data_IF_841286978479
#
_entry.id   IF_841286978479
#
_cell.length_a   1.000
_cell.length_b   1.000
_cell.length_c   1.000
_cell.angle_alpha   90.00
_cell.angle_beta   90.00
_cell.angle_gamma   90.00
#
_symmetry.space_group_name_H-M   'P 1'
#
loop_
_entity.id
_entity.type
_entity.pdbx_description
1 polymer ?
#
# COMPACT_ATOMS: atom_id res chain seq x y z
N UNK A 1 -2.05 -2.74 11.10
CA UNK A 1 -2.44 -0.94 10.82
C UNK A 1 -1.37 -0.74 10.12
N UNK A 2 -0.99 0.27 9.23
CA UNK A 2 0.10 1.07 8.92
C UNK A 2 -0.62 2.68 8.40
N UNK A 3 0.48 3.47 8.92
CA UNK A 3 0.37 5.18 8.45
C UNK A 3 1.70 5.72 7.55
N UNK A 4 1.22 6.45 6.48
CA UNK A 4 2.61 7.06 5.86
C UNK A 4 3.05 7.40 7.00
N UNK A 5 5.02 7.58 6.92
CA UNK A 5 5.97 7.83 7.57
C UNK A 5 6.92 7.62 7.55
N UNK A 6 7.87 8.20 7.99
CA UNK A 6 9.38 8.32 7.82
C UNK A 6 9.89 6.58 8.22
N UNK A 7 11.00 6.29 7.64
CA UNK A 7 11.88 4.90 8.31
C UNK A 7 11.89 5.22 10.10
N UNK A 8 11.86 4.33 10.64
CA UNK A 8 11.97 4.22 12.00
C UNK A 8 13.21 4.55 12.39
N UNK A 9 13.81 4.88 13.35
CA UNK A 9 15.10 5.42 13.84
C UNK A 9 15.98 6.55 12.70
N UNK A 10 15.46 7.42 12.00
CA UNK A 10 16.00 8.10 11.08
C UNK A 10 15.52 9.52 11.15
N UNK A 11 16.23 10.21 10.23
CA UNK A 11 15.82 12.06 10.94
C UNK A 11 14.58 12.39 10.33
N UNK A 12 13.29 13.10 10.72
CA UNK A 12 11.68 12.96 9.36
C UNK A 12 12.09 14.28 9.01
N UNK A 13 12.78 13.74 7.83
CA UNK A 13 13.30 15.14 6.71
C UNK A 13 12.49 14.79 5.64
N UNK A 14 12.21 15.67 4.95
CA UNK A 14 11.63 15.57 3.94
C UNK A 14 12.61 15.34 2.42
N UNK A 15 12.23 14.77 1.73
CA UNK A 15 13.57 14.48 0.54
C UNK A 15 12.51 14.06 -0.84
N UNK A 16 12.87 15.21 -1.21
CA UNK A 16 11.71 15.11 -2.40
C UNK A 16 12.23 15.18 -3.92
N UNK A 17 12.03 13.91 -4.93
CA UNK A 17 12.63 13.80 -5.92
C UNK A 17 11.52 13.52 -6.83
N UNK A 18 12.13 14.37 -8.20
CA UNK A 18 10.86 13.29 -9.30
C UNK A 18 9.40 13.78 -8.96
N UNK A 19 9.27 14.79 -8.19
CA UNK A 19 7.76 15.30 -7.63
C UNK A 19 7.37 14.68 -6.76
N UNK A 20 7.85 13.38 -6.30
CA UNK A 20 7.78 13.03 -4.99
C UNK A 20 8.59 12.73 -3.79
N UNK A 21 7.64 12.38 -2.61
CA UNK A 21 8.30 12.39 -1.27
C UNK A 21 9.12 11.08 -1.48
N UNK A 22 10.40 11.37 -0.86
CA UNK A 22 11.12 9.76 -0.91
C UNK A 22 11.36 9.30 0.62
N UNK A 23 11.54 10.10 1.43
CA UNK A 23 12.04 9.87 2.65
C UNK A 23 10.43 9.37 3.26
N UNK A 24 9.80 9.16 2.97
CA UNK A 24 8.04 8.38 3.93
C UNK A 24 8.01 7.00 3.23
N UNK A 25 7.50 6.56 3.80
CA UNK A 25 6.86 4.99 3.44
C UNK A 25 5.26 5.05 3.27
N UNK A 26 4.92 4.50 2.12
CA UNK A 26 3.20 4.43 1.98
C UNK A 26 2.59 3.83 2.99
N UNK A 27 1.21 4.20 3.84
CA UNK A 27 0.91 3.54 4.61
C UNK A 27 0.19 1.90 4.81
N UNK A 28 0.25 1.62 2.88
CA UNK A 28 0.25 0.25 2.76
C UNK A 28 1.26 -0.64 2.77
N UNK A 29 2.78 -0.11 2.38
CA UNK A 29 4.13 -0.95 2.62
C UNK A 29 4.08 -0.68 4.22
N UNK A 30 3.70 0.03 5.07
CA UNK A 30 4.29 0.38 6.51
C UNK A 30 3.44 -0.96 7.31
N UNK A 31 2.29 -1.18 6.30
CA UNK A 31 1.49 -2.37 7.05
C UNK A 31 2.34 -3.47 6.94
N UNK A 32 2.51 -3.95 5.93
CA UNK A 32 3.68 -5.45 5.73
C UNK A 32 4.56 -5.43 6.05
N UNK A 33 5.41 -4.14 6.23
CA UNK A 33 6.37 -4.49 6.98
C UNK A 33 6.29 -4.77 8.46
N UNK A 34 5.83 -3.69 8.83
CA UNK A 34 5.19 -4.07 10.38
C UNK A 34 4.17 -5.36 10.82
N UNK A 35 4.02 -5.93 9.87
CA UNK A 35 3.37 -7.27 9.68
C UNK A 35 4.23 -8.62 10.00
N UNK A 36 5.48 -7.71 8.87
CA UNK A 36 6.95 -8.95 8.51
C UNK A 36 7.57 -9.13 10.13
N UNK A 37 7.93 -7.94 10.50
CA UNK A 37 8.29 -7.44 11.71
C UNK A 37 7.89 -7.88 12.67
N UNK A 38 6.84 -8.14 13.25
CA UNK A 38 6.00 -8.76 14.30
C UNK A 38 5.78 -10.44 13.73
N UNK A 39 6.40 -10.74 12.76
CA UNK A 39 6.14 -12.51 12.59
C UNK A 39 4.52 -12.61 12.45
N UNK A 40 3.94 -11.98 11.68
CA UNK A 40 2.48 -12.31 11.42
C UNK A 40 2.25 -11.90 9.85
N UNK A 41 1.29 -13.05 9.71
CA UNK A 41 1.49 -13.54 8.40
C UNK A 41 -0.35 -12.60 7.96
N UNK A 42 -0.01 -12.04 6.62
CA UNK A 42 -1.42 -11.10 6.45
C UNK A 42 -2.02 -11.98 5.22
N UNK A 43 -1.63 -12.68 4.81
CA UNK A 43 -2.27 -14.27 3.69
C UNK A 43 -3.44 -14.49 4.14
N UNK A 44 -4.44 -14.30 3.08
CA UNK A 44 -5.94 -14.13 3.19
C UNK A 44 -6.57 -13.17 4.00
N UNK A 45 -6.01 -12.01 3.77
CA UNK A 45 -6.94 -10.91 4.53
C UNK A 45 -7.35 -9.94 3.36
N UNK A 46 -8.01 -8.90 4.32
CA UNK A 46 -8.71 -7.76 3.50
C UNK A 46 -8.06 -6.48 3.98
N UNK A 47 -7.78 -5.56 2.76
CA UNK A 47 -7.32 -4.34 2.99
C UNK A 47 -8.25 -3.28 2.78
N UNK A 48 -8.50 -2.62 3.49
CA UNK A 48 -8.78 -1.19 3.96
C UNK A 48 -7.81 0.21 3.89
N UNK A 49 -7.91 0.73 2.28
CA UNK A 49 -7.47 1.96 2.78
C UNK A 49 -7.70 3.17 2.23
N UNK A 50 -7.27 4.43 2.19
CA UNK A 50 -8.00 5.73 1.98
C UNK A 50 -8.29 6.10 0.95
N UNK A 51 -6.85 5.83 -0.29
CA UNK A 51 -6.80 6.34 -1.58
C UNK A 51 -6.60 4.79 -2.37
N UNK A 52 -7.16 5.15 -3.87
CA UNK A 52 -6.53 4.16 -4.67
C UNK A 52 -5.55 3.57 -4.61
N UNK A 53 -4.51 2.55 -4.35
CA UNK A 53 -3.30 2.24 -4.11
C UNK A 53 -2.97 2.60 -5.63
N UNK A 54 -1.36 2.83 -5.37
CA UNK A 54 -0.40 2.85 -5.98
C UNK A 54 0.28 1.17 -7.03
N UNK A 55 0.45 1.33 -8.67
CA UNK A 55 0.97 -0.24 -8.61
C UNK A 55 1.60 -1.10 -8.14
N UNK A 56 2.90 0.37 -6.93
CA UNK A 56 3.70 -0.76 -6.33
C UNK A 56 3.07 -1.22 -5.18
N UNK A 57 1.98 -0.98 -4.19
CA UNK A 57 1.32 -0.67 -3.21
C UNK A 57 0.22 -2.12 -3.28
N UNK A 58 -0.44 -1.81 -4.36
CA UNK A 58 -0.80 -3.38 -5.03
C UNK A 58 -0.43 -4.32 -5.29
N UNK A 59 0.88 -4.35 -5.98
CA UNK A 59 1.68 -5.65 -6.53
C UNK A 59 1.65 -6.27 -5.05
N UNK A 60 2.66 -5.42 -4.05
CA UNK A 60 2.73 -5.93 -2.93
C UNK A 60 1.58 -6.00 -1.97
N UNK A 61 0.80 -5.74 -1.59
CA UNK A 61 -0.61 -6.59 -1.26
C UNK A 61 -1.09 -7.85 -1.62
N UNK A 62 -0.77 -7.62 -3.20
CA UNK A 62 -1.22 -8.70 -3.79
C UNK A 62 -0.31 -9.95 -3.90
N UNK A 63 1.07 -9.86 -3.82
CA UNK A 63 1.92 -10.75 -3.49
C UNK A 63 2.15 -11.30 -2.04
N UNK A 64 1.78 -10.48 -0.99
CA UNK A 64 1.46 -10.91 0.25
C UNK A 64 0.16 -11.76 0.77
N UNK A 65 -0.72 -11.74 -0.11
CA UNK A 65 -1.87 -12.92 0.21
C UNK A 65 -3.36 -11.82 0.43
N UNK A 66 -2.99 -10.80 0.18
CA UNK A 66 -4.47 -9.71 0.24
C UNK A 66 -5.22 -9.96 -0.95
N UNK A 67 -6.99 -10.55 0.04
CA UNK A 67 -7.41 -10.89 -1.27
C UNK A 67 -8.54 -9.69 -1.74
N UNK A 68 -8.49 -8.94 -1.07
CA UNK A 68 -9.48 -7.50 -1.52
C UNK A 68 -9.12 -6.63 -0.36
N UNK A 69 -9.38 -5.93 -1.45
CA UNK A 69 -9.01 -4.15 -1.05
C UNK A 69 -10.30 -3.35 -1.09
N UNK A 70 -10.53 -2.70 -0.12
CA UNK A 70 -11.49 -1.15 -0.19
C UNK A 70 -10.89 -0.38 0.02
N UNK A 71 -11.22 1.14 -0.49
CA UNK A 71 -10.88 2.03 -0.99
C UNK A 71 -11.96 3.55 -1.14
N UNK A 72 -11.54 4.49 -0.57
CA UNK A 72 -12.69 5.77 0.05
C UNK A 72 -12.49 6.42 -0.91
N UNK A 73 -11.16 6.76 -1.31
CA UNK A 73 -11.08 8.24 -2.49
C UNK A 73 -10.24 7.59 -4.16
N UNK A 74 -10.84 7.92 -4.94
CA UNK A 74 -10.80 7.66 -6.15
C UNK A 74 -9.81 8.23 -6.91
N UNK A 75 -8.76 9.05 -6.75
CA UNK A 75 -7.73 10.02 -7.92
C UNK A 75 -6.64 9.21 -8.81
N UNK A 76 -6.93 9.75 -9.71
CA UNK A 76 -6.05 8.73 -10.73
C UNK A 76 -5.95 7.42 -10.73
N UNK A 77 -7.35 7.14 -11.55
CA UNK A 77 -7.11 5.60 -11.68
C UNK A 77 -6.51 5.46 -12.95
N UNK A 78 -5.09 3.97 -12.56
CA UNK A 78 -4.67 3.81 -13.34
C UNK A 78 -4.99 2.37 -14.03
N UNK A 79 -5.36 2.40 -14.97
CA UNK A 79 -6.69 0.53 -15.28
C UNK A 79 -5.05 -0.21 -15.40
N UNK A 80 -3.78 0.16 -15.14
CA UNK A 80 -3.20 -1.16 -15.49
C UNK A 80 -3.09 -2.23 -14.24
N UNK A 81 -3.67 -1.83 -12.91
CA UNK A 81 -3.84 -2.84 -12.35
C UNK A 81 -5.09 -3.25 -12.24
N UNK A 82 -5.91 -3.17 -13.45
CA UNK A 82 -7.06 -4.36 -13.81
C UNK A 82 -6.22 -5.77 -15.16
N UNK A 83 -5.33 -4.97 -15.54
CA UNK A 83 -4.55 -5.69 -16.59
C UNK A 83 -3.24 -6.53 -16.03
N UNK A 84 -2.98 -6.58 -14.34
CA UNK A 84 -2.20 -7.00 -13.81
C UNK A 84 -2.79 -8.20 -13.76
N UNK A 85 -3.92 -8.59 -14.08
CA UNK A 85 -5.14 -10.12 -13.81
C UNK A 85 -4.76 -11.04 -12.33
N UNK A 86 -4.34 -10.51 -11.28
CA UNK A 86 -4.33 -10.83 -9.97
C UNK A 86 -5.88 -11.18 -9.81
N UNK A 87 -6.85 -10.89 -10.31
CA UNK A 87 -8.13 -11.14 -9.85
C UNK A 87 -9.10 -10.95 -8.27
N UNK A 88 -7.96 -9.89 -7.69
CA UNK A 88 -7.86 -9.04 -6.38
C UNK A 88 -8.87 -7.67 -6.61
N UNK A 89 -10.27 -8.38 -6.41
CA UNK A 89 -11.31 -6.98 -6.19
C UNK A 89 -10.81 -6.12 -5.37
N UNK A 90 -11.16 -4.59 -6.47
CA UNK A 90 -10.90 -3.24 -5.80
C UNK A 90 -12.31 -2.99 -5.65
N UNK A 91 -12.89 -2.56 -4.12
CA UNK A 91 -14.04 -1.72 -4.11
C UNK A 91 -14.05 -0.33 -3.36
N UNK A 92 -14.88 0.15 -3.97
CA UNK A 92 -14.61 1.60 -3.70
C UNK A 92 -15.96 1.69 -2.57
N UNK A 93 -15.91 2.42 -1.14
CA UNK A 93 -16.42 2.71 -0.29
C UNK A 93 -17.45 3.52 -0.15
#
# INVERSE_FOLDING_TARGET
MGYNGFLAGTEHKSIVRWGHEQATIHAEINAITDAAKRGVSIDDTVAYITHYPCINCFKALASSGVKKIYYQVDYKNDPILEDLGYGIPLVRL
#
